data_IF_893760338082
#
_entry.id   IF_893760338082
#
_cell.length_a   1.000
_cell.length_b   1.000
_cell.length_c   1.000
_cell.angle_alpha   90.00
_cell.angle_beta   90.00
_cell.angle_gamma   90.00
#
_symmetry.space_group_name_H-M   'P 1'
#
loop_
_entity.id
_entity.type
_entity.pdbx_description
1 polymer ?
#
# COMPACT_ATOMS: atom_id res chain seq x y z
N UNK A 1 -6.02 9.88 32.26
CA UNK A 1 -4.47 10.74 31.93
C UNK A 1 -3.24 9.98 31.56
N UNK A 2 -3.54 8.02 31.93
CA UNK A 2 -2.51 7.47 31.23
C UNK A 2 -2.54 7.63 29.90
N UNK A 3 -3.57 6.95 29.36
CA UNK A 3 -4.27 6.90 27.93
C UNK A 3 -3.76 8.60 27.09
N UNK A 4 -3.69 9.40 27.45
CA UNK A 4 -3.04 10.74 26.87
C UNK A 4 -1.92 10.73 26.42
N UNK A 5 -0.76 10.08 27.92
CA UNK A 5 0.81 10.13 27.84
C UNK A 5 0.86 8.96 26.81
N UNK A 6 0.19 8.11 26.99
CA UNK A 6 0.73 6.97 25.89
C UNK A 6 0.41 7.65 23.86
N UNK A 7 -0.72 8.03 24.17
CA UNK A 7 -1.31 8.74 23.08
C UNK A 7 0.05 9.65 22.55
N UNK A 8 0.31 10.42 22.94
CA UNK A 8 1.31 11.46 22.99
C UNK A 8 2.32 10.83 22.65
N UNK A 9 3.05 9.86 23.54
CA UNK A 9 4.08 8.74 23.46
C UNK A 9 4.56 8.52 21.72
N UNK A 10 3.00 7.89 21.24
CA UNK A 10 3.05 7.12 20.02
C UNK A 10 3.67 8.34 18.90
N UNK A 11 2.59 9.76 18.78
CA UNK A 11 3.12 10.88 18.11
C UNK A 11 4.45 11.45 18.33
N UNK A 12 4.94 11.36 19.42
CA UNK A 12 6.36 11.97 19.58
C UNK A 12 7.08 10.32 18.91
N UNK A 13 7.11 9.14 19.08
CA UNK A 13 7.65 7.93 18.65
C UNK A 13 7.79 8.43 16.57
N UNK A 14 6.19 8.25 16.44
CA UNK A 14 5.94 8.53 14.91
C UNK A 14 6.42 9.98 14.39
N UNK A 15 6.63 10.83 14.98
CA UNK A 15 7.14 12.42 14.84
C UNK A 15 8.97 12.44 14.51
N UNK A 16 9.34 11.26 15.89
CA UNK A 16 10.93 11.11 15.35
C UNK A 16 11.44 10.24 14.19
N UNK A 17 10.99 9.35 13.81
CA UNK A 17 10.81 8.74 12.70
C UNK A 17 11.11 8.75 11.61
N UNK A 18 9.56 9.70 11.48
CA UNK A 18 9.81 10.42 9.86
C UNK A 18 10.93 11.91 10.05
N UNK A 19 10.70 12.69 11.09
CA UNK A 19 12.09 13.67 11.04
C UNK A 19 13.54 12.71 10.79
N UNK A 20 13.36 12.12 11.27
CA UNK A 20 14.67 11.18 10.86
C UNK A 20 14.93 10.28 9.54
N UNK A 21 13.79 10.05 9.07
CA UNK A 21 14.20 9.65 7.41
C UNK A 21 13.66 10.72 6.20
N UNK A 22 13.50 11.79 6.69
CA UNK A 22 13.43 13.12 6.16
C UNK A 22 14.96 13.81 6.32
N UNK A 23 15.89 13.43 7.21
CA UNK A 23 16.83 13.86 7.59
C UNK A 23 18.12 13.45 6.53
N UNK A 24 17.55 11.76 6.75
CA UNK A 24 18.37 10.61 5.63
C UNK A 24 18.31 11.28 4.12
N UNK A 25 16.89 11.44 3.78
CA UNK A 25 16.67 11.62 2.35
C UNK A 25 17.25 12.80 2.09
N UNK A 26 17.49 13.98 2.65
CA UNK A 26 18.03 15.50 2.20
C UNK A 26 19.48 15.16 2.29
N UNK A 27 19.97 14.18 2.96
CA UNK A 27 21.34 13.91 3.14
C UNK A 27 22.00 13.61 1.70
N UNK A 28 20.97 12.42 1.55
CA UNK A 28 21.56 11.59 0.33
C UNK A 28 21.14 12.70 -0.93
N UNK A 29 20.02 13.61 -0.68
CA UNK A 29 19.69 14.42 -1.90
C UNK A 29 20.85 15.23 -2.29
N UNK A 30 21.15 15.63 -1.30
CA UNK A 30 22.46 16.96 -1.13
C UNK A 30 23.85 16.36 -1.28
N UNK A 31 24.28 14.49 -1.46
CA UNK A 31 25.36 14.24 -2.06
C UNK A 31 25.22 13.91 -3.62
N UNK A 32 23.85 13.55 -3.90
CA UNK A 32 23.05 13.40 -5.45
C UNK A 32 23.10 14.60 -6.40
N UNK A 33 23.24 15.24 -5.87
CA UNK A 33 22.69 16.95 -6.48
C UNK A 33 23.68 17.12 -7.59
N UNK A 34 24.80 16.30 -7.80
CA UNK A 34 25.91 16.58 -9.16
C UNK A 34 25.16 16.08 -9.88
N UNK A 35 25.12 15.16 -9.96
CA UNK A 35 24.44 14.05 -11.33
C UNK A 35 22.80 14.20 -11.74
N UNK A 36 22.54 14.79 -12.52
CA UNK A 36 21.55 15.15 -13.20
C UNK A 36 21.28 14.16 -13.91
N UNK A 37 20.60 13.12 -14.45
CA UNK A 37 20.21 12.17 -15.11
C UNK A 37 19.83 12.75 -16.39
N UNK A 38 20.92 12.63 -17.02
CA UNK A 38 20.62 13.13 -18.61
C UNK A 38 21.09 11.59 -19.68
N UNK A 39 19.68 11.47 -20.08
CA UNK A 39 19.09 10.43 -21.04
C UNK A 39 19.38 11.43 -22.47
N UNK A 40 20.79 11.34 -22.70
CA UNK A 40 21.05 11.78 -24.18
C UNK A 40 21.51 11.08 -25.36
N UNK A 41 21.21 10.45 -26.39
CA UNK A 41 21.84 9.41 -27.00
C UNK A 41 23.39 9.77 -27.36
N UNK A 42 24.27 9.00 -27.44
CA UNK A 42 25.78 8.89 -27.14
C UNK A 42 25.77 9.66 -28.80
N UNK A 43 26.48 10.72 -29.31
CA UNK A 43 26.45 11.37 -30.81
C UNK A 43 27.27 10.29 -31.54
N UNK A 44 26.44 10.09 -33.08
CA UNK A 44 27.20 8.95 -33.55
C UNK A 44 28.54 9.00 -33.90
N UNK A 45 29.47 9.88 -33.68
CA UNK A 45 30.98 9.78 -33.93
C UNK A 45 31.28 9.34 -32.49
N UNK A 46 31.27 9.23 -31.44
CA UNK A 46 31.42 8.99 -30.41
C UNK A 46 30.81 7.14 -29.83
N UNK A 47 29.98 6.44 -31.03
CA UNK A 47 29.64 5.40 -30.75
C UNK A 47 30.01 3.77 -30.84
N UNK A 48 31.32 3.91 -31.39
CA UNK A 48 32.41 3.21 -32.14
C UNK A 48 33.73 3.90 -31.72
N UNK A 49 34.24 4.39 -30.48
CA UNK A 49 35.64 3.84 -31.27
C UNK A 49 36.82 2.71 -31.33
N UNK A 50 37.48 2.61 -31.96
CA UNK A 50 37.88 1.07 -32.19
C UNK A 50 38.77 0.67 -31.12
N UNK A 51 38.91 -0.64 -30.78
CA UNK A 51 39.71 -0.87 -29.82
C UNK A 51 40.99 -0.56 -29.35
N UNK A 52 41.61 -0.61 -30.73
CA UNK A 52 43.21 -0.33 -31.15
C UNK A 52 43.33 1.19 -30.49
N UNK A 53 42.48 2.18 -30.24
CA UNK A 53 42.39 3.77 -29.66
C UNK A 53 41.59 3.82 -28.20
N UNK A 54 41.10 3.07 -27.90
CA UNK A 54 40.32 2.66 -26.64
C UNK A 54 41.47 3.19 -25.62
N UNK A 55 41.50 4.32 -24.61
CA UNK A 55 42.39 4.35 -22.89
C UNK A 55 41.32 3.78 -22.12
N UNK A 56 42.17 2.63 -21.30
CA UNK A 56 41.50 2.47 -20.52
C UNK A 56 41.00 3.34 -19.30
N UNK A 57 39.85 3.65 -19.25
CA UNK A 57 39.30 4.82 -18.38
C UNK A 57 39.35 4.26 -17.16
N UNK A 58 38.77 2.80 -16.77
CA UNK A 58 38.76 2.53 -15.22
C UNK A 58 39.97 1.00 -14.68
N UNK A 59 39.72 0.68 -13.75
CA UNK A 59 40.58 -0.19 -13.76
C UNK A 59 39.06 -1.42 -13.65
N UNK A 60 39.41 -2.56 -14.74
CA UNK A 60 38.41 -3.40 -14.50
C UNK A 60 37.53 -3.78 -13.62
N UNK A 61 38.53 -3.82 -12.45
CA UNK A 61 38.28 -4.65 -11.36
C UNK A 61 37.04 -3.95 -10.68
N UNK A 62 36.64 -2.50 -10.72
CA UNK A 62 36.10 -1.73 -10.70
C UNK A 62 34.42 -1.94 -10.81
N UNK A 63 34.41 -3.02 -12.70
CA UNK A 63 33.58 -3.68 -12.65
C UNK A 63 32.57 -4.72 -11.74
N UNK A 64 34.03 -5.27 -11.93
CA UNK A 64 33.68 -6.47 -11.30
C UNK A 64 33.04 -6.31 -9.97
N UNK A 65 33.80 -5.36 -8.96
CA UNK A 65 32.60 -4.73 -7.61
C UNK A 65 31.59 -4.49 -7.72
N UNK A 66 31.09 -3.30 -8.68
CA UNK A 66 30.07 -3.43 -8.80
C UNK A 66 29.16 -4.16 -9.23
N UNK A 67 29.09 -5.02 -10.04
CA UNK A 67 28.56 -6.32 -10.02
C UNK A 67 28.09 -7.27 -9.24
N UNK A 68 29.56 -7.65 -8.60
CA UNK A 68 29.00 -8.13 -7.28
C UNK A 68 28.49 -7.79 -6.07
N UNK A 69 27.96 -6.08 -6.38
CA UNK A 69 27.44 -6.11 -4.80
C UNK A 69 25.85 -6.09 -5.94
N UNK A 70 25.86 -5.72 -6.76
CA UNK A 70 23.99 -5.66 -7.33
C UNK A 70 24.08 -7.60 -7.28
N UNK A 71 24.25 -8.62 -7.25
CA UNK A 71 24.26 -9.73 -7.04
C UNK A 71 24.02 -10.34 -5.61
N UNK A 72 24.51 -9.57 -4.68
CA UNK A 72 24.05 -9.90 -3.32
C UNK A 72 22.94 -9.74 -2.93
N UNK A 73 21.88 -10.95 -2.62
CA UNK A 73 21.10 -11.13 -1.84
C UNK A 73 20.53 -9.60 -0.67
N UNK A 74 19.73 -8.79 -0.48
CA UNK A 74 19.91 -7.80 0.82
C UNK A 74 19.29 -8.64 1.75
N UNK A 75 19.78 -8.19 3.25
CA UNK A 75 18.84 -8.85 4.10
C UNK A 75 17.41 -8.91 3.84
N UNK A 76 17.03 -10.57 4.48
CA UNK A 76 15.56 -9.87 4.64
C UNK A 76 15.10 -9.19 5.69
N UNK A 77 14.16 -8.07 5.11
CA UNK A 77 13.28 -7.50 6.03
C UNK A 77 12.70 -8.24 7.26
N UNK A 78 13.06 -7.82 8.28
CA UNK A 78 11.79 -8.23 9.72
C UNK A 78 10.63 -7.52 9.68
N UNK A 79 9.37 -7.86 8.96
CA UNK A 79 8.41 -7.12 9.37
C UNK A 79 7.42 -6.98 10.00
N UNK A 80 8.03 -7.89 11.01
CA UNK A 80 7.45 -8.10 12.57
C UNK A 80 6.68 -7.69 13.43
N UNK A 81 7.20 -6.48 13.22
CA UNK A 81 7.20 -4.97 14.33
C UNK A 81 5.76 -4.25 13.19
N UNK A 82 5.79 -4.79 12.20
CA UNK A 82 4.60 -3.93 10.88
C UNK A 82 2.89 -4.34 11.94
N UNK A 83 2.90 -3.68 12.92
CA UNK A 83 1.19 -4.16 13.46
C UNK A 83 0.34 -4.73 12.08
N UNK A 84 0.32 -5.63 12.29
CA UNK A 84 -1.03 -6.36 11.54
C UNK A 84 -2.05 -5.54 11.44
N UNK A 85 -3.06 -5.63 9.97
CA UNK A 85 -4.31 -4.74 10.75
C UNK A 85 -4.78 -5.94 11.95
N UNK A 86 -5.68 -5.60 12.52
CA UNK A 86 -6.31 -5.99 13.75
C UNK A 86 -7.25 -6.97 13.48
N UNK A 87 -8.36 -6.42 11.60
CA UNK A 87 -9.43 -6.83 11.11
C UNK A 87 -8.94 -7.34 9.89
N UNK A 88 -9.37 -8.75 10.14
CA UNK A 88 -8.96 -9.20 8.19
C UNK A 88 -10.60 -9.03 7.45
N UNK A 89 -9.86 -9.31 6.32
CA UNK A 89 -10.92 -8.83 5.10
C UNK A 89 -12.09 -10.05 5.00
N UNK A 90 -11.60 -10.96 5.45
CA UNK A 90 -12.52 -12.28 5.27
C UNK A 90 -13.49 -12.17 6.99
N UNK A 91 -13.16 -11.74 7.50
CA UNK A 91 -14.35 -11.30 8.48
C UNK A 91 -15.23 -10.48 8.61
N UNK A 92 -15.29 -9.89 8.05
CA UNK A 92 -15.29 -8.35 7.11
C UNK A 92 -16.75 -9.09 6.34
N UNK A 93 -16.11 -9.66 5.21
CA UNK A 93 -17.22 -10.53 4.38
C UNK A 93 -17.94 -11.18 5.36
N UNK A 94 -17.57 -11.68 6.40
CA UNK A 94 -18.62 -12.91 7.21
C UNK A 94 -19.31 -12.05 7.41
N UNK A 95 -18.87 -10.75 8.52
CA UNK A 95 -20.37 -9.95 9.10
C UNK A 95 -21.35 -8.90 8.14
N UNK A 96 -20.96 -8.64 6.45
CA UNK A 96 -21.78 -8.72 5.89
C UNK A 96 -22.54 -9.33 5.50
N UNK A 97 -22.29 -10.36 5.30
CA UNK A 97 -23.14 -11.51 4.53
C UNK A 97 -23.99 -12.10 5.54
N UNK A 98 -23.61 -11.93 6.93
CA UNK A 98 -25.23 -12.31 8.21
C UNK A 98 -25.58 -10.85 8.03
N UNK A 99 -25.68 -9.86 7.63
CA UNK A 99 -26.40 -8.60 7.66
C UNK A 99 -27.55 -8.73 6.25
N UNK A 100 -27.03 -8.92 5.51
CA UNK A 100 -27.61 -9.20 4.33
C UNK A 100 -28.62 -10.42 4.23
N UNK A 101 -28.85 -11.34 5.01
CA UNK A 101 -29.50 -12.46 5.29
C UNK A 101 -30.68 -12.11 6.36
N UNK A 102 -30.56 -11.15 6.88
CA UNK A 102 -31.51 -9.88 7.77
C UNK A 102 -32.34 -9.22 6.62
N UNK A 103 -31.51 -8.91 5.62
CA UNK A 103 -32.06 -8.54 4.72
C UNK A 103 -31.71 -6.90 4.40
N UNK A 104 -32.06 -5.71 3.97
CA UNK A 104 -31.85 -4.58 3.53
C UNK A 104 -30.99 -3.24 5.42
N UNK A 105 -29.96 -3.11 5.48
CA UNK A 105 -29.48 -2.39 6.26
C UNK A 105 -28.44 -1.09 5.96
N UNK A 106 -28.28 -0.38 7.24
CA UNK A 106 -26.89 1.05 6.18
C UNK A 106 -26.34 0.39 6.18
N UNK A 107 -25.11 0.91 5.54
CA UNK A 107 -23.64 0.55 5.75
C UNK A 107 -22.63 0.91 7.45
N UNK A 108 -23.63 2.22 8.01
CA UNK A 108 -23.37 2.30 9.21
C UNK A 108 -23.27 1.45 10.44
N UNK A 109 -24.78 0.48 10.12
CA UNK A 109 -24.68 -0.33 11.50
C UNK A 109 -23.51 -1.35 11.14
N UNK A 110 -22.94 -1.65 10.20
CA UNK A 110 -21.60 -2.22 9.66
C UNK A 110 -19.95 -1.93 10.42
N UNK A 111 -20.60 -0.45 10.31
CA UNK A 111 -19.49 -0.35 10.98
C UNK A 111 -19.49 0.58 12.22
N UNK A 112 -20.64 0.47 12.82
CA UNK A 112 -20.95 1.09 14.62
C UNK A 112 -19.63 0.59 15.27
N UNK A 113 -18.74 2.17 15.78
CA UNK A 113 -17.42 1.61 17.08
C UNK A 113 -16.49 0.92 15.98
N UNK A 114 -16.65 0.94 14.73
CA UNK A 114 -14.86 0.25 14.42
C UNK A 114 -14.45 1.60 13.51
N UNK A 115 -12.79 1.64 13.92
CA UNK A 115 -11.67 2.50 13.87
C UNK A 115 -11.84 2.69 12.08
N UNK A 116 -10.95 3.92 11.56
CA UNK A 116 -10.97 3.94 10.64
C UNK A 116 -10.45 3.34 9.76
N UNK A 117 -9.36 2.54 9.84
CA UNK A 117 -8.98 1.32 8.82
C UNK A 117 -10.05 0.06 9.15
N UNK A 118 -10.46 -0.17 10.07
CA UNK A 118 -11.99 -1.25 9.74
C UNK A 118 -13.15 -0.79 9.39
N UNK A 119 -13.51 0.45 8.93
CA UNK A 119 -14.21 1.74 8.26
C UNK A 119 -13.83 0.71 6.63
N UNK A 120 -12.84 1.59 6.41
CA UNK A 120 -11.74 1.35 5.13
C UNK A 120 -12.04 -0.14 4.62
N UNK A 121 -11.51 -0.75 5.33
CA UNK A 121 -12.00 -2.56 5.19
C UNK A 121 -13.14 -3.16 4.97
N UNK A 122 -14.16 -2.37 5.80
CA UNK A 122 -15.56 -2.64 5.56
C UNK A 122 -16.07 -2.24 4.26
N UNK A 123 -15.64 -1.33 3.68
CA UNK A 123 -16.21 -0.80 3.00
C UNK A 123 -15.39 -0.96 1.37
N UNK A 124 -14.44 -2.21 1.50
CA UNK A 124 -13.54 -2.87 0.45
C UNK A 124 -14.05 -3.80 0.48
N UNK A 125 -14.48 -4.73 1.64
CA UNK A 125 -15.36 -5.69 1.85
C UNK A 125 -16.96 -5.88 1.09
N UNK A 126 -17.51 -4.63 1.26
CA UNK A 126 -18.81 -3.92 0.53
C UNK A 126 -18.73 -4.33 -1.05
N UNK A 127 -17.51 -3.68 -1.20
CA UNK A 127 -17.12 -3.40 -2.86
C UNK A 127 -16.88 -4.72 -3.69
N UNK A 128 -16.14 -5.79 -2.54
CA UNK A 128 -16.01 -7.05 -3.15
C UNK A 128 -16.93 -8.00 -3.20
N UNK A 129 -18.11 -7.95 -2.48
CA UNK A 129 -19.18 -8.33 -2.27
C UNK A 129 -19.98 -7.98 -3.88
N UNK A 130 -20.24 -6.40 -3.85
CA UNK A 130 -20.69 -6.03 -5.15
C UNK A 130 -20.12 -6.68 -6.76
N UNK A 131 -18.94 -7.06 -6.58
CA UNK A 131 -18.21 -7.50 -7.07
C UNK A 131 -18.51 -8.86 -7.83
N UNK A 132 -19.18 -9.31 -6.79
CA UNK A 132 -19.06 -10.98 -6.95
C UNK A 132 -20.81 -11.03 -7.56
N UNK A 133 -21.65 -9.58 -7.35
CA UNK A 133 -23.22 -10.00 -7.35
C UNK A 133 -23.73 -10.69 -6.18
N UNK A 134 -22.75 -10.66 -4.87
CA UNK A 134 -23.49 -11.17 -3.52
C UNK A 134 -24.29 -9.26 -3.27
N UNK A 135 -23.94 -8.73 -2.91
CA UNK A 135 -24.36 -7.26 -2.77
C UNK A 135 -24.69 -5.78 -3.88
N UNK A 136 -25.96 -5.04 -3.48
CA UNK A 136 -26.06 -3.99 -4.14
C UNK A 136 -26.36 -2.72 -3.42
N UNK A 137 -25.84 -2.05 -3.24
CA UNK A 137 -26.25 -0.25 -2.39
C UNK A 137 -26.79 0.77 -3.11
N UNK A 138 -27.53 1.88 -2.96
CA UNK A 138 -28.15 2.79 -3.04
C UNK A 138 -27.61 4.14 -1.87
N UNK A 139 -27.46 5.08 -2.34
CA UNK A 139 -27.10 6.70 -1.92
C UNK A 139 -27.63 7.27 -2.66
N UNK A 140 -28.28 8.34 -2.04
CA UNK A 140 -28.98 9.28 -2.56
C UNK A 140 -27.98 10.67 -2.67
N UNK A 141 -27.66 11.19 -1.51
CA UNK A 141 -26.23 12.17 -1.58
C UNK A 141 -25.28 11.66 -1.89
N UNK A 142 -23.98 12.27 -1.46
CA UNK A 142 -22.97 12.33 -1.63
C UNK A 142 -22.38 12.28 0.04
N UNK A 143 -21.57 11.09 0.24
CA UNK A 143 -21.24 10.84 1.48
C UNK A 143 -22.78 11.03 2.04
N UNK A 144 -23.66 11.09 2.08
CA UNK A 144 -25.09 10.23 2.74
C UNK A 144 -25.10 8.64 3.04
N UNK A 145 -26.48 8.71 3.78
CA UNK A 145 -26.41 6.53 3.48
C UNK A 145 -26.73 5.96 2.58
N UNK A 146 -25.65 4.97 2.97
CA UNK A 146 -25.48 3.88 2.01
C UNK A 146 -26.03 2.79 2.27
N UNK A 147 -27.68 2.54 1.70
CA UNK A 147 -28.19 1.72 2.17
C UNK A 147 -28.25 -0.02 1.45
N UNK A 148 -27.56 -1.00 2.21
CA UNK A 148 -27.02 -2.38 1.16
C UNK A 148 -28.10 -3.26 1.50
N UNK A 149 -28.33 -4.05 0.03
CA UNK A 149 -28.62 -5.37 0.01
C UNK A 149 -28.64 -5.96 -0.62
N UNK A 150 -29.02 -7.31 -0.82
CA UNK A 150 -29.04 -8.51 -0.97
C UNK A 150 -29.06 -8.10 -2.58
N UNK A 151 -27.77 -8.48 -3.55
CA UNK A 151 -27.77 -8.55 -4.90
C UNK A 151 -28.10 -10.04 -5.59
N UNK A 152 -28.58 -9.84 -6.81
CA UNK A 152 -28.80 -11.26 -7.47
C UNK A 152 -28.40 -12.44 -7.67
N UNK A 153 -27.47 -12.39 -7.06
CA UNK A 153 -26.57 -13.88 -6.72
C UNK A 153 -27.00 -14.18 -5.59
N UNK A 154 -26.97 -13.39 -4.30
CA UNK A 154 -27.74 -14.38 -3.01
C UNK A 154 -29.22 -14.11 -3.29
N UNK A 155 -30.12 -13.95 -3.95
CA UNK A 155 -31.32 -13.75 -3.56
C UNK A 155 -31.58 -15.62 -4.69
N UNK A 156 -30.65 -15.80 -5.29
CA UNK A 156 -30.81 -17.33 -6.24
C UNK A 156 -30.83 -18.48 -5.61
N UNK A 157 -29.42 -18.16 -3.98
CA UNK A 157 -29.05 -18.97 -3.36
C UNK A 157 -30.23 -19.21 -2.53
N UNK A 158 -30.73 -18.71 -1.71
CA UNK A 158 -32.02 -18.40 -1.02
C UNK A 158 -33.15 -19.45 -1.47
N UNK A 159 -33.14 -19.14 -2.85
CA UNK A 159 -34.77 -19.70 -3.70
C UNK A 159 -34.62 -21.32 -4.13
N UNK A 160 -33.11 -21.97 -3.73
CA UNK A 160 -32.89 -23.25 -4.01
C UNK A 160 -32.60 -23.95 -2.92
N UNK A 161 -32.96 -23.61 -2.01
CA UNK A 161 -32.99 -24.45 -0.25
C UNK A 161 -34.12 -24.13 0.31
#
# INVERSE_FOLDING_TARGET
PAEAAEELLERLLAYARFRGAGAELARRRAAELSSLFRSAPLPPALRRAPLEQARQAYDPVVLGQALGSLLRMPPQLDLRHIATPRVSLAERLAVLRRLLRRGTFAFDEAVQGADRMTEAVTLYALLELYKRGEAAWEQELPFGTVTVRAGSALRTADVVA
#
